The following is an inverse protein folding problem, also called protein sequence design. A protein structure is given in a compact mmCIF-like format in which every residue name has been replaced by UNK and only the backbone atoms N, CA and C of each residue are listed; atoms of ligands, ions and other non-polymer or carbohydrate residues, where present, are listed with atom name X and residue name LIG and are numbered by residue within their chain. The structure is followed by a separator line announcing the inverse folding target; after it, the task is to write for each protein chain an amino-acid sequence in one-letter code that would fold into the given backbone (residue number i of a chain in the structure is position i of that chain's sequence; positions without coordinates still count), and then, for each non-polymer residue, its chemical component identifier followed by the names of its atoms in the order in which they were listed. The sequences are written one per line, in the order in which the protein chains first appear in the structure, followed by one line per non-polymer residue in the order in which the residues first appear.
data_IF_790861852175
#
_entry.id   IF_790861852175
#
_cell.length_a   1.000
_cell.length_b   1.000
_cell.length_c   1.000
_cell.angle_alpha   90.00
_cell.angle_beta   90.00
_cell.angle_gamma   90.00
#
_symmetry.space_group_name_H-M   'P 1'
#
loop_
_entity.id
_entity.type
_entity.pdbx_description
1 polymer ?
#
# COMPACT_ATOMS: atom_id res chain seq x y z
N UNK A 1 -39.29 -86.79 9.24
CA UNK A 1 -39.87 -87.33 8.44
C UNK A 1 -39.55 -86.81 6.58
N UNK A 2 -38.91 -87.43 5.74
CA UNK A 2 -38.98 -88.51 5.11
C UNK A 2 -39.66 -88.16 3.71
N UNK A 3 -38.89 -87.98 2.36
CA UNK A 3 -38.81 -88.97 1.79
C UNK A 3 -38.02 -88.48 0.62
N UNK A 4 -37.11 -88.62 0.09
CA UNK A 4 -36.64 -89.85 -1.16
C UNK A 4 -37.41 -89.05 -2.53
N UNK A 5 -37.05 -89.09 -3.64
CA UNK A 5 -36.54 -90.04 -4.78
C UNK A 5 -35.73 -89.00 -6.03
N UNK A 6 -34.52 -89.82 -6.25
CA UNK A 6 -34.16 -89.85 -7.12
C UNK A 6 -34.37 -89.57 -9.12
N UNK A 7 -32.71 -89.78 -9.97
CA UNK A 7 -32.50 -90.18 -10.52
C UNK A 7 -32.94 -89.20 -12.20
N UNK A 8 -31.79 -88.52 -13.06
CA UNK A 8 -30.93 -89.34 -13.44
C UNK A 8 -29.85 -88.62 -14.76
N UNK A 9 -29.08 -89.04 -14.75
CA UNK A 9 -28.11 -88.79 -16.03
C UNK A 9 -28.24 -88.27 -17.32
N UNK A 10 -27.55 -87.33 -17.47
CA UNK A 10 -27.14 -87.23 -18.81
C UNK A 10 -25.80 -86.60 -19.17
N UNK A 11 -24.69 -86.94 -19.54
CA UNK A 11 -23.46 -86.43 -19.64
C UNK A 11 -23.71 -85.31 -21.62
N UNK A 12 -23.58 -84.65 -21.19
CA UNK A 12 -22.63 -83.76 -23.04
C UNK A 12 -21.70 -82.90 -22.27
N UNK A 13 -20.42 -82.76 -23.07
CA UNK A 13 -19.12 -82.27 -22.97
C UNK A 13 -19.86 -81.39 -24.16
N UNK A 14 -19.37 -80.14 -23.95
CA UNK A 14 -19.03 -78.90 -24.55
C UNK A 14 -17.84 -77.62 -24.14
N UNK A 15 -16.72 -78.06 -24.98
CA UNK A 15 -15.79 -77.58 -24.23
C UNK A 15 -15.27 -76.38 -24.91
N UNK A 16 -14.41 -74.97 -24.19
CA UNK A 16 -13.90 -74.46 -24.76
C UNK A 16 -14.71 -73.05 -25.27
N UNK A 17 -14.53 -71.99 -24.70
CA UNK A 17 -14.73 -70.48 -25.49
C UNK A 17 -14.52 -69.35 -24.34
N UNK A 18 -14.14 -70.08 -23.04
CA UNK A 18 -13.83 -68.91 -21.71
C UNK A 18 -12.20 -68.42 -22.38
N UNK A 19 -11.55 -68.30 -23.32
CA UNK A 19 -9.63 -67.95 -22.95
C UNK A 19 -9.81 -67.03 -23.58
N UNK A 20 -10.58 -66.54 -25.06
CA UNK A 20 -10.36 -65.41 -25.84
C UNK A 20 -10.80 -64.35 -25.03
N UNK A 21 -11.60 -64.22 -24.35
CA UNK A 21 -11.91 -63.05 -23.85
C UNK A 21 -11.76 -62.39 -22.86
N UNK A 22 -10.50 -63.18 -21.86
CA UNK A 22 -10.25 -62.27 -21.15
C UNK A 22 -8.70 -61.70 -21.47
N UNK A 23 -7.68 -62.32 -22.89
CA UNK A 23 -6.76 -61.68 -22.64
C UNK A 23 -7.27 -60.13 -23.71
N UNK A 24 -8.35 -60.00 -24.66
CA UNK A 24 -8.70 -58.77 -24.98
C UNK A 24 -9.00 -57.12 -23.73
N UNK A 25 -9.72 -58.01 -22.54
CA UNK A 25 -9.80 -56.99 -21.68
C UNK A 25 -8.90 -56.52 -21.01
N UNK A 26 -7.67 -57.54 -20.86
CA UNK A 26 -6.38 -56.73 -20.32
C UNK A 26 -5.52 -55.56 -20.75
N UNK A 27 -5.64 -56.13 -22.48
CA UNK A 27 -4.62 -55.14 -22.89
C UNK A 27 -5.66 -53.54 -22.99
N UNK A 28 -6.83 -53.66 -23.34
CA UNK A 28 -7.75 -51.93 -23.14
C UNK A 28 -7.36 -51.17 -21.47
N UNK A 29 -7.46 -52.54 -20.49
CA UNK A 29 -7.07 -51.66 -19.12
C UNK A 29 -5.58 -51.05 -18.87
N UNK A 30 -4.40 -51.47 -19.78
CA UNK A 30 -2.78 -51.49 -19.53
C UNK A 30 -2.84 -50.07 -20.18
N UNK A 31 -3.98 -49.31 -21.28
CA UNK A 31 -3.63 -48.03 -22.23
C UNK A 31 -3.77 -47.03 -21.71
N UNK A 32 -4.80 -47.18 -20.89
CA UNK A 32 -5.62 -45.94 -20.13
C UNK A 32 -4.86 -45.72 -18.95
N UNK A 33 -3.75 -45.80 -18.57
CA UNK A 33 -3.33 -45.18 -17.25
C UNK A 33 -2.62 -44.39 -17.33
N UNK A 34 -1.71 -43.45 -18.57
CA UNK A 34 -0.68 -42.42 -18.85
C UNK A 34 -1.74 -41.32 -20.12
N UNK A 35 -2.69 -40.69 -19.50
CA UNK A 35 -3.29 -39.45 -19.60
C UNK A 35 -3.58 -38.66 -18.38
N UNK A 36 -2.96 -38.76 -16.97
CA UNK A 36 -3.61 -37.60 -16.33
C UNK A 36 -2.76 -36.50 -17.38
N UNK A 37 -3.34 -35.30 -17.43
CA UNK A 37 -2.79 -33.95 -17.53
C UNK A 37 -2.61 -33.52 -16.61
N UNK A 38 -0.87 -33.58 -16.14
CA UNK A 38 -0.26 -32.53 -15.22
C UNK A 38 -1.07 -31.77 -15.30
N UNK A 39 -1.79 -31.31 -14.13
CA UNK A 39 -2.12 -30.06 -13.99
C UNK A 39 -0.71 -28.97 -13.51
N UNK A 40 -0.18 -28.46 -14.84
CA UNK A 40 0.84 -27.50 -14.40
C UNK A 40 0.04 -26.58 -13.52
N UNK A 41 0.47 -26.95 -12.31
CA UNK A 41 0.24 -25.44 -11.31
C UNK A 41 -0.17 -23.95 -12.08
N UNK A 42 -1.09 -23.44 -12.35
CA UNK A 42 -0.83 -21.84 -12.85
C UNK A 42 0.15 -21.51 -11.58
N UNK A 43 1.45 -21.24 -12.37
CA UNK A 43 2.39 -20.43 -11.54
C UNK A 43 2.19 -19.27 -10.91
N UNK A 44 2.26 -19.37 -9.72
CA UNK A 44 2.07 -18.37 -8.96
C UNK A 44 2.65 -16.92 -9.25
N UNK A 45 1.65 -15.87 -9.33
CA UNK A 45 2.38 -14.26 -9.54
C UNK A 45 3.19 -13.70 -8.11
N UNK A 46 4.37 -13.96 -8.81
CA UNK A 46 5.50 -12.94 -7.43
C UNK A 46 4.70 -11.71 -7.27
N UNK A 47 5.15 -10.39 -6.57
CA UNK A 47 4.91 -9.32 -6.08
C UNK A 47 5.92 -8.01 -5.73
N UNK A 48 6.39 -7.65 -6.52
CA UNK A 48 7.18 -6.41 -6.09
C UNK A 48 6.35 -4.94 -6.12
N UNK A 49 6.35 -4.90 -4.69
CA UNK A 49 5.74 -3.74 -4.04
C UNK A 49 6.41 -2.04 -3.70
N UNK A 50 6.39 -1.22 -4.81
CA UNK A 50 7.74 -0.03 -4.51
C UNK A 50 6.30 0.86 -4.04
N UNK A 51 7.38 0.96 -2.67
CA UNK A 51 6.39 2.59 -2.32
C UNK A 51 7.48 3.65 -2.23
N UNK A 52 7.23 4.83 -2.90
CA UNK A 52 7.90 5.97 -2.99
C UNK A 52 7.37 7.14 -1.17
N UNK A 53 8.33 7.73 -1.09
CA UNK A 53 8.61 7.94 0.52
C UNK A 53 8.39 9.85 0.44
N UNK A 54 7.33 10.71 0.81
CA UNK A 54 7.16 11.77 0.95
C UNK A 54 7.68 12.88 -0.96
N UNK A 55 6.63 11.82 -1.22
CA UNK A 55 6.70 12.20 -3.05
C UNK A 55 5.35 13.05 -3.12
N UNK A 56 5.42 14.70 -4.00
CA UNK A 56 4.16 14.90 -4.70
C UNK A 56 3.66 14.43 -6.01
N UNK A 57 2.07 14.35 -5.78
CA UNK A 57 1.57 13.51 -6.88
C UNK A 57 1.84 14.66 -8.39
N UNK A 58 2.41 15.60 -8.26
CA UNK A 58 2.73 16.24 -9.94
C UNK A 58 4.12 15.76 -10.14
N UNK A 59 4.70 15.83 -9.05
CA UNK A 59 6.14 15.78 -9.30
C UNK A 59 7.12 14.15 -10.74
N UNK A 60 6.33 14.16 -11.64
CA UNK A 60 6.97 13.11 -12.46
C UNK A 60 6.61 13.55 -14.00
N UNK A 61 7.44 12.97 -14.86
CA UNK A 61 7.31 13.26 -16.28
C UNK A 61 6.04 13.37 -16.51
N UNK A 62 5.22 11.87 -16.26
CA UNK A 62 4.10 11.16 -16.81
C UNK A 62 3.02 12.00 -16.42
N UNK A 63 3.31 12.79 -15.68
CA UNK A 63 1.85 13.80 -15.03
C UNK A 63 2.15 15.42 -15.29
N UNK A 64 3.19 15.41 -15.85
CA UNK A 64 3.59 17.10 -16.68
C UNK A 64 4.69 17.95 -16.06
N UNK A 65 5.41 17.33 -15.20
CA UNK A 65 6.10 18.11 -14.41
C UNK A 65 7.33 18.11 -15.47
N UNK A 66 8.07 19.80 -15.84
CA UNK A 66 8.30 20.14 -16.64
C UNK A 66 10.08 19.96 -16.68
N UNK A 67 10.53 19.61 -14.79
CA UNK A 67 11.77 19.57 -14.75
C UNK A 67 12.59 18.71 -14.17
N UNK A 68 11.63 17.74 -13.17
CA UNK A 68 11.83 16.53 -12.99
C UNK A 68 11.97 15.66 -13.80
N UNK A 69 13.24 14.83 -14.07
CA UNK A 69 13.62 13.53 -14.75
C UNK A 69 13.42 12.11 -13.97
N UNK A 70 12.33 11.57 -14.14
CA UNK A 70 11.53 10.65 -14.12
C UNK A 70 11.49 9.57 -15.20
N UNK A 71 12.38 8.86 -16.19
CA UNK A 71 12.52 8.34 -17.42
C UNK A 71 11.79 6.97 -17.23
N UNK A 72 12.19 6.29 -16.03
CA UNK A 72 11.91 4.72 -15.25
C UNK A 72 10.48 4.55 -14.67
N UNK A 73 9.92 5.39 -13.95
CA UNK A 73 8.99 5.63 -12.99
C UNK A 73 7.82 6.15 -14.89
N UNK A 74 8.48 6.92 -15.72
CA UNK A 74 7.44 6.95 -16.61
C UNK A 74 7.37 5.92 -17.88
N UNK A 75 8.28 5.16 -18.26
CA UNK A 75 8.29 3.80 -18.36
C UNK A 75 7.45 3.01 -17.66
N UNK A 76 7.48 2.90 -16.62
CA UNK A 76 6.47 2.47 -15.21
C UNK A 76 5.00 2.22 -15.54
N UNK A 77 4.81 4.09 -15.37
CA UNK A 77 3.85 4.45 -16.11
C UNK A 77 2.92 4.07 -17.43
N UNK A 78 3.64 4.10 -18.35
CA UNK A 78 3.34 3.61 -19.87
C UNK A 78 2.81 2.23 -20.22
N UNK A 79 3.73 1.43 -18.92
CA UNK A 79 3.64 -0.23 -19.10
C UNK A 79 2.45 -0.45 -18.27
N UNK A 80 2.02 0.45 -17.42
CA UNK A 80 1.30 -0.09 -16.04
C UNK A 80 -0.52 0.67 -16.51
N UNK A 81 -1.13 -0.37 -15.61
CA UNK A 81 -2.64 -0.09 -15.64
C UNK A 81 -2.13 1.91 -14.64
N UNK A 82 -2.52 3.04 -15.42
CA UNK A 82 -2.20 3.96 -14.37
C UNK A 82 -3.09 4.56 -13.84
N UNK A 83 -3.18 5.07 -12.16
CA UNK A 83 -4.33 5.89 -12.18
C UNK A 83 -3.72 6.69 -10.75
N UNK A 84 -4.01 7.89 -12.03
CA UNK A 84 -3.31 9.27 -11.33
C UNK A 84 -4.14 9.90 -10.25
N UNK A 85 -5.28 9.36 -10.39
CA UNK A 85 -6.17 9.60 -8.88
C UNK A 85 -6.33 8.94 -8.01
N UNK A 86 -5.03 7.73 -7.54
CA UNK A 86 -5.02 7.34 -6.51
C UNK A 86 -5.14 8.37 -5.35
N UNK A 87 -5.13 7.73 -3.83
CA UNK A 87 -5.32 8.29 -2.66
C UNK A 87 -5.09 7.66 -1.69
N UNK A 88 -3.73 7.85 -0.73
CA UNK A 88 -3.39 7.20 0.15
C UNK A 88 -4.68 8.00 1.11
N UNK A 89 -4.91 7.30 2.40
CA UNK A 89 -5.85 7.18 3.17
C UNK A 89 -5.64 8.25 4.41
N UNK A 90 -4.36 8.53 4.41
CA UNK A 90 -3.79 9.32 5.53
C UNK A 90 -2.40 10.15 4.78
N UNK A 91 -2.34 11.64 5.49
CA UNK A 91 -1.23 12.25 4.82
C UNK A 91 -0.13 12.33 5.55
N UNK A 92 0.23 10.96 6.34
CA UNK A 92 1.38 11.08 6.95
C UNK A 92 1.61 9.17 6.88
N UNK A 93 3.67 9.04 7.20
CA UNK A 93 4.07 8.12 6.91
C UNK A 93 3.58 6.76 7.62
N UNK A 94 3.41 6.45 9.21
CA UNK A 94 3.35 5.33 9.47
C UNK A 94 1.71 4.90 9.16
N UNK A 95 0.98 5.52 9.69
CA UNK A 95 -0.76 5.09 9.36
C UNK A 95 -0.86 4.75 7.92
N UNK A 96 -0.28 5.41 6.96
CA UNK A 96 -0.27 5.21 5.44
C UNK A 96 -0.10 3.64 5.21
N UNK A 97 1.59 3.64 5.68
CA UNK A 97 1.93 2.20 5.53
C UNK A 97 1.39 1.54 5.99
N UNK A 98 0.90 1.32 7.30
CA UNK A 98 0.28 0.19 7.89
C UNK A 98 -1.25 0.44 6.91
N UNK A 99 -1.65 0.97 6.20
CA UNK A 99 -3.04 0.83 5.50
C UNK A 99 -2.42 0.09 4.21
N UNK A 100 -1.09 0.44 3.67
CA UNK A 100 -1.25 -0.33 2.55
C UNK A 100 -0.61 -1.88 2.83
N UNK A 101 -0.27 -2.34 3.99
CA UNK A 101 0.43 -3.16 4.51
C UNK A 101 -0.70 -4.50 5.16
N UNK A 102 -1.57 -3.56 5.08
CA UNK A 102 -2.95 -4.28 5.95
C UNK A 102 -4.09 -4.63 4.80
N UNK A 103 -4.44 -3.76 4.34
CA UNK A 103 -5.98 -3.19 3.50
C UNK A 103 -7.07 -2.41 4.23
N UNK A 104 -6.61 -1.53 5.70
CA UNK A 104 -7.40 -1.29 6.44
C UNK A 104 -7.43 0.34 6.92
N UNK A 105 -8.03 0.77 7.24
CA UNK A 105 -8.13 2.33 7.78
C UNK A 105 -7.78 2.79 8.81
N UNK A 106 -6.61 3.68 9.24
CA UNK A 106 -6.09 4.08 9.80
C UNK A 106 -7.19 3.89 11.27
N UNK A 107 -8.18 4.21 12.13
CA UNK A 107 -9.03 4.06 13.16
C UNK A 107 -9.30 2.13 13.07
N UNK A 108 -9.55 1.70 12.04
CA UNK A 108 -9.28 -0.01 12.05
C UNK A 108 -8.09 -0.36 12.44
N UNK A 109 -6.87 0.02 12.13
CA UNK A 109 -5.80 -0.63 12.39
C UNK A 109 -4.89 0.36 13.71
N UNK A 110 -5.41 1.40 14.32
CA UNK A 110 -5.20 2.10 15.18
C UNK A 110 -3.82 2.63 15.32
N UNK A 111 -3.33 1.68 13.93
CA UNK A 111 -2.21 3.02 13.70
C UNK A 111 -2.21 4.51 13.15
N UNK A 112 -2.79 5.29 13.98
CA UNK A 112 -3.27 6.81 13.44
C UNK A 112 -1.77 7.67 13.94
N UNK A 113 -0.73 7.52 14.26
CA UNK A 113 0.48 8.72 14.12
C UNK A 113 1.90 8.11 13.92
N UNK A 114 2.74 8.93 13.87
CA UNK A 114 4.09 8.20 13.79
C UNK A 114 4.26 7.96 14.88
N UNK A 115 4.28 9.15 16.44
CA UNK A 115 5.14 8.86 17.21
C UNK A 115 4.00 8.77 18.34
N UNK A 116 4.41 7.84 19.16
CA UNK A 116 3.74 7.70 20.49
C UNK A 116 3.25 8.91 21.27
N UNK A 117 2.26 9.20 22.68
CA UNK A 117 2.21 10.02 23.23
C UNK A 117 3.28 10.52 23.94
N UNK A 118 3.55 11.79 24.26
CA UNK A 118 4.78 12.24 25.08
C UNK A 118 3.54 12.63 26.43
N UNK A 119 4.48 12.67 27.37
CA UNK A 119 3.92 13.05 28.67
C UNK A 119 4.65 14.42 29.36
N UNK A 120 3.68 15.68 29.23
CA UNK A 120 4.05 16.66 29.43
C UNK A 120 4.78 17.00 30.53
N UNK A 121 5.65 17.78 30.40
CA UNK A 121 6.98 17.85 31.25
C UNK A 121 8.18 17.38 31.31
N UNK A 122 8.07 15.65 30.59
CA UNK A 122 9.63 14.70 30.76
C UNK A 122 9.75 15.12 29.28
N UNK A 123 10.82 15.15 29.02
CA UNK A 123 11.55 15.97 27.81
C UNK A 123 11.66 13.98 26.97
N UNK A 124 11.80 14.12 25.63
CA UNK A 124 12.12 12.72 25.01
C UNK A 124 13.22 12.25 25.31
N UNK A 125 14.43 12.98 25.51
CA UNK A 125 15.64 12.76 25.29
C UNK A 125 16.37 12.65 27.15
N UNK A 126 15.52 12.31 27.74
CA UNK A 126 15.47 12.01 29.16
C UNK A 126 15.17 10.37 29.28
N UNK A 127 16.10 9.91 30.49
CA UNK A 127 15.61 8.13 31.03
C UNK A 127 14.01 7.77 30.96
N UNK A 128 13.70 8.76 31.43
CA UNK A 128 12.11 8.13 31.34
C UNK A 128 11.52 8.29 30.02
N UNK A 129 11.77 9.78 29.42
CA UNK A 129 11.06 9.93 28.37
C UNK A 129 11.61 9.13 27.26
N UNK A 130 12.53 8.57 27.02
CA UNK A 130 12.96 7.35 25.95
C UNK A 130 12.13 5.93 26.38
N UNK A 131 11.83 5.63 27.85
CA UNK A 131 11.15 4.79 28.33
C UNK A 131 9.93 5.15 27.72
N UNK A 132 9.13 5.69 28.01
CA UNK A 132 7.62 6.05 27.50
C UNK A 132 7.76 5.93 26.00
N UNK A 133 8.63 6.49 25.59
CA UNK A 133 8.59 6.49 23.89
C UNK A 133 8.49 4.75 23.28
N UNK A 134 9.76 4.02 24.04
CA UNK A 134 9.98 3.03 23.84
C UNK A 134 8.49 2.00 24.12
N UNK A 135 7.80 2.30 25.31
CA UNK A 135 7.06 1.88 25.65
C UNK A 135 5.41 1.83 24.73
N UNK A 136 5.38 3.34 24.38
CA UNK A 136 4.35 3.60 23.48
C UNK A 136 4.47 3.06 21.90
N UNK A 137 5.72 3.21 21.51
CA UNK A 137 6.32 2.09 20.15
C UNK A 137 5.81 0.66 20.19
N UNK A 138 6.09 0.29 21.41
CA UNK A 138 5.69 -1.35 21.91
C UNK A 138 3.93 -1.34 21.75
N UNK A 139 3.24 -1.01 22.47
CA UNK A 139 2.16 -0.76 22.27
C UNK A 139 1.88 -0.28 20.58
N UNK A 140 1.73 0.42 19.69
CA UNK A 140 1.53 0.77 18.33
C UNK A 140 2.42 -0.94 17.23
N UNK A 141 3.49 -0.96 17.91
CA UNK A 141 3.88 -2.53 17.29
C UNK A 141 2.59 -3.87 17.34
N UNK A 142 2.26 -3.84 18.59
CA UNK A 142 0.92 -5.09 19.08
C UNK A 142 -0.53 -4.55 18.38
N UNK A 143 -0.90 -3.64 17.60
CA UNK A 143 -1.63 -3.20 17.35
C UNK A 143 -1.40 -3.67 15.51
N UNK A 144 -0.38 -3.70 15.11
CA UNK A 144 0.16 -4.28 13.88
C UNK A 144 -0.51 -5.93 14.19
N UNK A 145 0.26 -6.41 15.18
CA UNK A 145 0.34 -8.09 15.30
C UNK A 145 -0.83 -8.40 15.32
N UNK A 146 -1.45 -7.56 15.49
CA UNK A 146 -3.40 -7.69 16.08
C UNK A 146 -4.17 -8.21 14.87
N UNK A 147 -3.69 -7.36 13.63
CA UNK A 147 -4.14 -6.96 12.32
C UNK A 147 -3.55 -7.75 11.88
N UNK A 148 -4.13 -8.53 10.39
CA UNK A 148 -4.10 -9.06 9.22
C UNK A 148 -3.37 -8.43 8.42
N UNK A 149 -2.41 -8.91 7.97
CA UNK A 149 -1.13 -7.99 6.80
C UNK A 149 -0.52 -8.92 6.12
N UNK A 150 -0.60 -8.28 5.01
CA UNK A 150 -0.31 -9.00 3.44
C UNK A 150 0.92 -10.17 3.28
N UNK A 151 1.77 -9.73 4.18
CA UNK A 151 2.62 -11.18 3.75
C UNK A 151 2.32 -11.59 4.58
N UNK A 152 1.88 -11.63 6.04
CA UNK A 152 1.13 -13.41 6.75
C UNK A 152 0.05 -13.43 5.83
N UNK A 153 -1.07 -13.06 5.23
CA UNK A 153 -1.96 -13.51 4.67
C UNK A 153 -1.43 -14.59 3.27
N UNK A 154 -0.28 -14.03 2.81
CA UNK A 154 -0.11 -14.18 1.39
C UNK A 154 1.61 -15.61 2.29
N UNK A 155 2.03 -15.45 2.85
CA UNK A 155 2.65 -16.54 3.69
C UNK A 155 1.87 -17.81 3.99
N UNK A 156 0.67 -17.99 4.43
CA UNK A 156 -0.56 -18.88 4.13
C UNK A 156 -0.77 -19.77 2.63
N UNK A 157 -0.14 -19.17 1.87
CA UNK A 157 -0.36 -19.98 0.30
C UNK A 157 1.10 -20.03 0.14
N UNK A 158 2.08 -20.05 0.88
CA UNK A 158 3.94 -20.68 0.27
C UNK A 158 4.56 -19.25 0.04
N UNK A 159 3.80 -17.84 0.15
CA UNK A 159 4.99 -17.14 -0.33
C UNK A 159 6.31 -16.72 0.80
N UNK A 160 7.34 -16.63 -0.03
CA UNK A 160 8.06 -15.70 1.35
C UNK A 160 8.31 -14.23 0.80
N UNK A 161 8.50 -13.73 2.05
CA UNK A 161 8.62 -12.13 1.83
C UNK A 161 9.57 -11.39 2.33
N UNK A 162 9.86 -10.40 1.52
CA UNK A 162 11.36 -9.44 2.35
C UNK A 162 10.96 -8.30 2.58
N UNK A 163 11.04 -7.85 3.29
CA UNK A 163 10.79 -6.15 3.85
C UNK A 163 12.21 -5.78 3.47
N UNK A 164 12.21 -4.29 3.12
CA UNK A 164 13.13 -3.58 2.52
C UNK A 164 12.86 -1.47 3.02
N UNK A 165 14.04 -1.38 3.48
CA UNK A 165 13.61 0.24 3.38
C UNK A 165 12.94 0.63 4.69
N UNK A 166 12.08 1.41 4.67
CA UNK A 166 11.13 1.92 5.54
C UNK A 166 10.32 1.15 6.11
N UNK A 167 10.20 0.87 7.23
CA UNK A 167 9.24 0.56 8.44
C UNK A 167 9.02 0.53 9.71
N UNK A 168 7.67 0.91 10.33
CA UNK A 168 7.83 1.52 11.78
C UNK A 168 7.23 0.54 12.72
N UNK A 169 6.67 -0.39 12.78
CA UNK A 169 6.11 -2.02 13.39
C UNK A 169 7.01 -2.33 14.09
N UNK A 170 8.37 -1.85 14.14
CA UNK A 170 9.74 -2.92 15.15
C UNK A 170 9.81 -3.62 13.84
N UNK A 171 10.36 -4.86 14.81
CA UNK A 171 11.13 -5.87 13.25
C UNK A 171 10.51 -6.63 12.24
N UNK A 172 10.85 -6.82 11.46
CA UNK A 172 10.08 -7.54 10.06
C UNK A 172 8.76 -8.19 10.50
N UNK A 173 9.62 -9.44 11.35
CA UNK A 173 8.08 -10.33 11.44
C UNK A 173 7.18 -9.64 12.07
N UNK A 174 7.11 -9.15 12.79
CA UNK A 174 5.88 -8.56 13.18
C UNK A 174 4.94 -8.02 12.42
N UNK A 175 5.06 -7.58 11.39
CA UNK A 175 4.27 -7.60 9.87
C UNK A 175 4.13 -8.67 9.45
N UNK A 176 4.61 -9.92 9.51
CA UNK A 176 4.15 -11.13 8.68
C UNK A 176 5.64 -11.69 8.06
N UNK A 177 6.56 -10.67 8.10
CA UNK A 177 7.61 -11.03 6.54
C UNK A 177 8.23 -12.32 6.98
N UNK A 178 8.44 -12.99 6.11
CA UNK A 178 9.49 -14.15 6.31
C UNK A 178 10.87 -13.70 6.18
N UNK A 179 11.21 -12.70 5.71
CA UNK A 179 12.61 -12.04 5.88
C UNK A 179 12.70 -10.61 5.58
N UNK A 180 13.67 -9.75 6.37
CA UNK A 180 13.74 -8.52 6.21
C UNK A 180 14.68 -7.91 6.95
N UNK A 181 15.08 -6.42 6.45
CA UNK A 181 17.00 -5.35 7.25
C UNK A 181 16.33 -5.07 7.92
N UNK A 182 14.56 -4.77 8.47
CA UNK A 182 14.65 -3.92 9.72
C UNK A 182 14.54 -4.95 10.99
N UNK A 183 15.07 -4.42 11.74
CA UNK A 183 15.46 -4.87 13.46
C UNK A 183 14.75 -4.28 14.75
N UNK A 184 13.89 -3.42 14.31
CA UNK A 184 13.18 -2.48 15.48
C UNK A 184 13.27 -1.49 15.51
N UNK A 185 14.10 -0.59 15.11
CA UNK A 185 14.38 0.93 15.27
C UNK A 185 13.10 1.62 14.05
N UNK A 186 12.94 2.87 14.75
CA UNK A 186 12.42 4.05 14.26
C UNK A 186 12.64 4.17 12.90
N UNK A 187 11.82 4.12 11.90
CA UNK A 187 12.07 4.35 10.49
C UNK A 187 12.53 3.58 9.50
N UNK A 188 12.93 2.10 10.08
CA UNK A 188 13.61 0.73 9.89
C UNK A 188 15.19 0.87 9.44
N UNK A 189 15.44 1.34 10.28
CA UNK A 189 17.34 1.01 10.80
C UNK A 189 18.63 0.30 9.74
N UNK A 190 19.00 -0.78 9.79
CA UNK A 190 19.79 -0.99 8.14
C UNK A 190 18.56 -1.24 7.21
N UNK A 191 17.51 -1.43 7.12
CA UNK A 191 16.89 -1.46 6.20
C UNK A 191 16.87 -0.26 5.22
N UNK A 192 17.08 0.85 5.36
CA UNK A 192 17.52 2.39 5.15
C UNK A 192 18.41 2.30 3.98
N UNK A 193 19.41 1.44 4.14
CA UNK A 193 20.40 1.26 3.26
C UNK A 193 20.22 0.81 1.91
N UNK A 194 18.90 0.35 1.83
CA UNK A 194 18.67 -0.45 0.41
C UNK A 194 17.90 1.16 -0.62
N UNK A 195 18.39 0.96 -2.15
CA UNK A 195 18.25 1.80 -2.83
C UNK A 195 19.24 3.06 -2.54
N UNK A 196 19.97 3.22 -1.50
CA UNK A 196 20.83 4.24 -1.00
C UNK A 196 22.31 4.10 -1.17
N UNK A 197 22.21 2.36 -0.77
CA UNK A 197 23.61 1.68 -1.08
C UNK A 197 24.22 0.79 -1.96
N UNK A 198 22.80 -0.24 -1.84
CA UNK A 198 22.66 -1.43 -2.54
C UNK A 198 21.66 -2.27 -2.96
N UNK A 199 21.08 -2.18 -4.08
CA UNK A 199 19.95 -3.32 -4.34
C UNK A 199 20.17 -4.62 -4.17
N UNK A 200 21.48 -5.26 -3.74
CA UNK A 200 21.85 -6.44 -3.61
C UNK A 200 21.05 -7.15 -2.87
N UNK A 201 20.80 -6.88 -1.81
CA UNK A 201 19.64 -7.90 -0.55
C UNK A 201 18.36 -8.22 -1.78
N UNK A 202 17.90 -7.85 -2.44
CA UNK A 202 16.47 -7.96 -2.98
C UNK A 202 16.89 -8.48 -3.78
N UNK A 203 17.76 -8.42 -4.81
CA UNK A 203 18.34 -9.47 -5.83
C UNK A 203 18.64 -10.56 -5.23
N UNK A 204 19.48 -11.28 -4.53
CA UNK A 204 19.69 -12.15 -3.57
C UNK A 204 18.29 -12.66 -3.43
N UNK A 205 17.42 -12.36 -2.44
CA UNK A 205 16.66 -12.76 -2.22
C UNK A 205 15.46 -13.00 -2.85
N UNK A 206 15.50 -12.74 -4.38
CA UNK A 206 14.49 -12.91 -5.61
C UNK A 206 15.17 -14.35 -6.34
N UNK A 207 16.39 -14.21 -6.48
CA UNK A 207 17.07 -15.34 -6.81
C UNK A 207 17.49 -16.47 -5.82
N UNK A 208 16.90 -16.13 -4.85
CA UNK A 208 16.95 -17.63 -3.56
C UNK A 208 15.21 -18.29 -3.98
N UNK A 209 14.44 -17.91 -3.98
CA UNK A 209 13.06 -17.88 -4.01
C UNK A 209 12.82 -18.87 -5.54
N UNK A 210 13.25 -17.75 -6.57
CA UNK A 210 13.46 -18.62 -7.53
C UNK A 210 14.12 -20.09 -7.82
N UNK A 211 15.26 -20.37 -7.16
CA UNK A 211 15.63 -21.20 -6.89
C UNK A 211 15.27 -22.73 -6.33
N UNK A 212 14.44 -21.94 -5.20
CA UNK A 212 13.53 -23.04 -4.69
C UNK A 212 11.99 -22.95 -5.01
N UNK A 213 11.89 -22.35 -6.18
CA UNK A 213 10.44 -22.71 -6.79
C UNK A 213 9.07 -21.73 -6.11
N UNK A 214 9.53 -20.67 -5.52
CA UNK A 214 8.78 -19.83 -4.29
C UNK A 214 8.05 -18.94 -5.10
N UNK A 215 7.07 -18.52 -4.76
CA UNK A 215 6.68 -16.98 -5.34
C UNK A 215 6.77 -16.08 -4.30
N UNK A 216 7.21 -14.97 -4.18
CA UNK A 216 7.29 -13.73 -3.47
C UNK A 216 6.89 -12.76 -3.33
N UNK A 217 6.97 -11.76 -2.57
CA UNK A 217 6.70 -10.55 -2.21
C UNK A 217 7.81 -9.97 -1.72
N UNK A 218 8.28 -8.34 -2.39
CA UNK A 218 9.02 -7.68 -1.77
C UNK A 218 8.29 -6.39 -1.60
N UNK A 219 8.54 -6.10 -1.07
CA UNK A 219 8.22 -4.67 -0.10
C UNK A 219 9.55 -3.76 -0.32
N UNK A 220 9.76 -2.80 -1.20
CA UNK A 220 10.70 -1.78 -1.56
C UNK A 220 10.28 -0.56 -1.13
N UNK A 221 10.55 0.00 0.28
CA UNK A 221 10.52 1.24 0.32
C UNK A 221 11.99 1.79 0.84
N UNK A 222 12.59 2.72 0.12
CA UNK A 222 13.60 3.49 0.14
C UNK A 222 13.88 4.13 0.85
N UNK A 223 12.72 4.82 1.44
CA UNK A 223 13.08 6.36 2.16
C UNK A 223 13.24 7.21 1.42
N UNK A 224 13.12 6.82 0.12
CA UNK A 224 13.07 8.11 -1.43
C UNK A 224 11.94 8.75 -1.48
N UNK A 225 11.91 9.85 -2.56
CA UNK A 225 12.73 10.93 -1.86
C UNK A 225 12.97 11.48 -0.89
N UNK A 226 11.96 10.96 0.63
CA UNK A 226 12.16 11.56 1.59
C UNK A 226 13.53 12.30 2.15
N UNK A 227 13.67 12.89 3.04
CA UNK A 227 14.78 13.85 3.58
C UNK A 227 15.60 13.02 4.73
N UNK A 228 17.01 13.14 4.49
CA UNK A 228 17.54 14.18 4.36
C UNK A 228 17.74 14.16 2.72
N UNK A 229 17.65 15.31 2.02
CA UNK A 229 17.98 15.76 0.37
C UNK A 229 19.34 15.61 -0.19
N UNK A 230 20.01 14.63 -0.47
CA UNK A 230 21.24 14.64 -0.47
C UNK A 230 21.77 13.55 -1.71
N UNK A 231 21.10 13.96 -2.85
CA UNK A 231 21.75 13.72 -4.12
C UNK A 231 23.20 13.97 -4.27
N UNK A 232 23.47 13.37 -5.74
CA UNK A 232 25.26 13.86 -6.06
C UNK A 232 24.93 15.13 -6.29
N UNK A 233 26.79 15.73 -6.24
CA UNK A 233 26.34 16.98 -6.74
C UNK A 233 25.88 17.49 -7.80
N UNK A 234 26.56 17.03 -8.97
CA UNK A 234 26.30 16.60 -10.51
C UNK A 234 24.88 16.84 -10.56
N UNK A 235 23.78 16.15 -10.32
CA UNK A 235 22.42 16.08 -10.12
C UNK A 235 21.73 17.29 -9.10
N UNK A 236 22.20 17.95 -8.08
CA UNK A 236 21.90 19.36 -7.36
C UNK A 236 22.66 20.21 -8.21
N UNK A 237 23.47 20.48 -9.24
CA UNK A 237 24.00 20.87 -9.90
C UNK A 237 22.95 21.24 -11.41
N UNK A 238 22.39 20.62 -11.93
CA UNK A 238 21.42 20.43 -12.56
C UNK A 238 20.22 20.45 -12.03
N UNK A 239 19.58 20.92 -11.50
CA UNK A 239 18.44 21.53 -11.07
C UNK A 239 18.79 22.86 -10.71
N UNK A 240 19.21 22.70 -10.09
CA UNK A 240 19.80 24.35 -9.55
C UNK A 240 19.67 25.33 -11.00
N UNK A 241 20.16 25.17 -12.11
CA UNK A 241 19.71 26.01 -13.45
C UNK A 241 18.02 25.82 -13.48
N UNK A 242 17.51 24.70 -13.06
CA UNK A 242 15.26 24.60 -13.18
C UNK A 242 15.56 25.44 -12.10
N UNK A 243 15.50 25.90 -11.21
CA UNK A 243 15.09 26.38 -9.40
C UNK A 243 16.01 26.95 -9.05
N UNK A 244 15.69 28.49 -8.01
CA UNK A 244 16.25 29.49 -7.47
C UNK A 244 16.70 28.71 -5.98
N UNK A 245 15.56 27.91 -5.70
CA UNK A 245 15.52 27.19 -4.49
C UNK A 245 16.60 25.70 -4.60
N UNK A 246 17.48 26.29 -3.68
CA UNK A 246 18.37 24.90 -3.12
C UNK A 246 17.75 23.66 -2.84
N UNK A 247 16.45 24.06 -1.60
CA UNK A 247 15.85 22.89 -1.13
C UNK A 247 15.04 22.28 -2.08
N UNK A 248 14.56 22.79 -2.96
CA UNK A 248 13.68 22.50 -4.34
C UNK A 248 14.73 21.47 -5.25
N UNK A 249 15.94 22.13 -5.41
CA UNK A 249 16.86 21.60 -6.24
C UNK A 249 17.46 20.08 -5.65
N UNK A 250 17.34 19.95 -4.53
CA UNK A 250 18.13 18.76 -3.31
C UNK A 250 16.97 17.92 -3.59
N UNK A 251 15.62 18.12 -3.20
CA UNK A 251 14.19 17.18 -3.65
C UNK A 251 14.40 16.60 -4.79
N UNK A 252 14.11 17.25 -6.06
CA UNK A 252 13.82 16.78 -7.63
C UNK A 252 15.17 16.32 -7.50
N UNK A 253 16.44 16.15 -7.39
CA UNK A 253 17.77 15.16 -6.94
C UNK A 253 17.10 13.67 -6.43
N UNK A 254 16.54 13.78 -5.14
CA UNK A 254 16.22 12.66 -4.69
C UNK A 254 15.02 11.82 -5.19
N UNK A 255 14.23 12.60 -6.61
CA UNK A 255 13.60 12.13 -6.89
C UNK A 255 14.59 11.18 -8.13
N UNK A 256 14.98 11.93 -8.92
CA UNK A 256 15.91 11.52 -10.05
C UNK A 256 16.58 10.08 -9.27
N UNK A 257 17.02 10.55 -7.99
CA UNK A 257 17.79 8.77 -7.25
C UNK A 257 16.81 7.68 -7.11
N UNK A 258 15.79 8.12 -6.71
CA UNK A 258 14.42 7.09 -6.73
C UNK A 258 14.10 6.67 -7.79
N UNK A 259 13.93 7.49 -8.92
CA UNK A 259 13.82 7.23 -10.51
C UNK A 259 14.50 5.56 -10.88
N UNK A 260 15.75 6.37 -10.67
CA UNK A 260 17.04 5.11 -11.23
C UNK A 260 17.07 3.97 -10.25
N UNK A 261 16.38 3.62 -8.64
CA UNK A 261 16.03 2.59 -8.31
C UNK A 261 15.49 1.65 -8.68
N UNK A 262 14.01 2.48 -9.48
CA UNK A 262 12.85 2.01 -9.87
C UNK A 262 13.40 1.50 -11.17
N UNK A 263 14.26 2.12 -11.97
CA UNK A 263 14.80 1.50 -12.91
C UNK A 263 15.80 0.02 -12.98
N UNK A 264 16.38 0.15 -11.75
CA UNK A 264 17.11 -1.18 -11.68
C UNK A 264 16.38 -2.23 -11.39
N UNK A 265 15.08 -2.14 -10.71
CA UNK A 265 14.09 -3.10 -10.03
C UNK A 265 13.60 -3.76 -11.78
N UNK A 266 13.17 -2.83 -12.53
CA UNK A 266 12.52 -3.23 -13.58
C UNK A 266 13.35 -3.80 -14.64
N UNK A 267 14.84 -3.34 -14.55
CA UNK A 267 15.82 -4.03 -15.46
C UNK A 267 15.96 -5.51 -15.34
N UNK A 268 15.93 -5.30 -13.64
CA UNK A 268 16.23 -6.87 -12.95
C UNK A 268 15.36 -7.82 -13.37
N UNK A 269 14.19 -7.54 -13.43
CA UNK A 269 13.24 -8.29 -13.59
C UNK A 269 12.73 -8.89 -15.16
N UNK A 270 13.66 -7.69 -15.93
CA UNK A 270 13.64 -8.18 -17.00
C UNK A 270 14.55 -9.09 -17.77
N UNK A 271 15.91 -8.73 -17.14
CA UNK A 271 17.07 -9.78 -17.36
C UNK A 271 17.12 -11.55 -17.16
N UNK A 272 15.61 -11.26 -15.48
CA UNK A 272 15.81 -12.54 -14.91
C UNK A 272 14.50 -13.61 -15.76
N UNK A 273 14.11 -12.58 -16.65
CA UNK A 273 12.62 -12.88 -17.45
C UNK A 273 11.52 -13.32 -16.12
N UNK A 274 11.59 -12.18 -15.31
CA UNK A 274 10.63 -12.40 -14.43
C UNK A 274 9.19 -11.55 -14.37
N UNK A 275 9.54 -10.80 -15.49
CA UNK A 275 8.52 -9.14 -15.91
C UNK A 275 6.95 -9.82 -16.34
N UNK A 276 6.70 -10.96 -16.63
CA UNK A 276 5.65 -11.50 -17.25
C UNK A 276 4.84 -12.18 -15.93
N UNK A 277 5.80 -12.46 -14.86
CA UNK A 277 5.52 -13.24 -13.40
C UNK A 277 5.45 -12.36 -12.36
N UNK A 278 5.90 -11.48 -12.04
CA UNK A 278 5.93 -10.25 -11.43
C UNK A 278 4.87 -9.18 -11.58
N UNK A 279 3.76 -9.05 -10.54
CA UNK A 279 3.00 -7.65 -10.32
C UNK A 279 3.65 -6.77 -10.11
N UNK A 280 4.00 -5.64 -10.65
CA UNK A 280 4.87 -4.55 -10.09
C UNK A 280 3.66 -3.39 -9.76
N UNK A 281 3.41 -3.32 -8.25
CA UNK A 281 2.97 -2.23 -7.81
C UNK A 281 3.31 -1.18 -7.49
N UNK A 282 3.16 0.20 -7.42
CA UNK A 282 3.42 1.45 -7.34
C UNK A 282 2.81 2.09 -6.58
N UNK A 283 2.93 2.98 -5.18
CA UNK A 283 2.19 4.01 -4.97
C UNK A 283 2.99 4.77 -3.79
N UNK A 284 2.77 6.20 -3.16
CA UNK A 284 3.67 6.63 -2.40
C UNK A 284 2.93 6.52 -0.92
N UNK A 285 3.53 6.57 0.01
CA UNK A 285 3.01 6.48 1.35
C UNK A 285 2.20 8.08 1.50
N UNK A 286 3.35 9.23 1.52
CA UNK A 286 2.03 10.54 1.39
C UNK A 286 2.76 11.64 0.26
N UNK A 287 2.11 12.72 0.13
CA UNK A 287 2.15 13.54 -0.91
C UNK A 287 3.33 14.50 0.18
N UNK A 288 4.23 15.41 -0.26
CA UNK A 288 4.68 16.21 0.28
C UNK A 288 5.38 17.56 -1.43
N UNK A 289 5.24 18.50 -0.61
CA UNK A 289 5.34 19.83 -1.35
C UNK A 289 6.70 20.74 -0.75
N UNK A 290 7.47 20.22 -1.13
CA UNK A 290 8.90 20.92 -0.91
C UNK A 290 8.62 22.44 -0.46
N UNK A 291 9.12 23.30 0.46
CA UNK A 291 9.14 24.27 0.91
C UNK A 291 10.37 24.74 0.00
N UNK A 292 10.00 26.14 -0.50
CA UNK A 292 10.88 27.07 -1.32
C UNK A 292 12.35 27.43 -0.58
N UNK A 293 11.69 28.14 0.78
CA UNK A 293 12.93 29.12 1.49
C UNK A 293 13.34 27.98 2.99
N UNK A 294 13.41 27.01 3.10
CA UNK A 294 14.00 25.75 4.51
C UNK A 294 13.17 24.37 3.77
N UNK A 295 14.57 23.87 4.89
CA UNK A 295 14.03 22.71 4.98
C UNK A 295 12.40 21.79 5.26
N UNK A 296 12.03 21.07 4.85
CA UNK A 296 10.40 20.46 5.10
C UNK A 296 9.92 20.60 4.13
N UNK A 297 8.28 20.21 4.62
CA UNK A 297 7.00 20.65 3.19
C UNK A 297 6.86 22.02 3.71
N UNK A 298 5.99 22.17 2.45
CA UNK A 298 5.20 23.21 2.38
C UNK A 298 3.77 23.36 2.83
N UNK A 299 2.82 24.43 3.07
CA UNK A 299 1.37 24.20 3.79
C UNK A 299 0.44 23.05 2.43
N UNK A 300 -0.39 22.91 2.69
CA UNK A 300 -1.27 21.74 2.04
C UNK A 300 -0.51 20.54 1.42
N UNK A 301 0.41 20.49 2.45
CA UNK A 301 1.02 19.24 1.39
C UNK A 301 0.98 17.75 3.05
N UNK A 302 2.10 17.58 3.67
CA UNK A 302 1.83 16.06 4.30
C UNK A 302 1.40 16.54 5.99
N UNK A 303 0.29 15.74 6.43
CA UNK A 303 0.07 16.40 7.32
C UNK A 303 -1.13 16.92 7.31
N UNK A 304 -1.42 17.13 5.95
CA UNK A 304 -2.98 18.03 5.53
C UNK A 304 -4.09 16.59 5.14
N UNK A 305 -5.34 17.52 4.34
CA UNK A 305 -6.08 16.60 3.90
C UNK A 305 -6.50 17.16 2.77
N UNK A 306 -5.53 18.05 2.07
CA UNK A 306 -5.59 18.00 1.03
C UNK A 306 -4.77 17.34 -0.34
N UNK A 307 -4.91 17.61 -1.67
CA UNK A 307 -4.73 16.48 -2.57
C UNK A 307 -2.66 16.87 -2.40
N UNK A 308 -1.99 17.68 -1.91
CA UNK A 308 -0.42 17.99 -1.95
C UNK A 308 -0.31 16.66 -0.97
N UNK A 309 -1.34 16.42 -0.07
CA UNK A 309 -0.66 15.50 1.09
C UNK A 309 -1.47 13.69 0.74
N UNK A 310 -2.43 13.87 0.31
CA UNK A 310 -3.18 12.62 0.27
C UNK A 310 -3.26 12.16 -1.29
N UNK A 311 -2.96 12.62 -2.50
CA UNK A 311 -2.83 12.16 -3.63
C UNK A 311 -1.81 11.69 -3.94
N UNK A 312 -2.11 10.67 -5.04
CA UNK A 312 -0.51 9.73 -5.59
C UNK A 312 -0.93 9.03 -6.73
N UNK A 313 -0.24 8.99 -7.59
CA UNK A 313 -0.50 8.01 -8.78
C UNK A 313 -0.39 6.42 -8.32
N UNK A 314 -1.22 5.44 -8.71
CA UNK A 314 -1.72 4.35 -8.89
C UNK A 314 -0.98 3.36 -9.80
N UNK A 315 -0.21 2.51 -9.90
CA UNK A 315 0.85 1.87 -10.71
C UNK A 315 0.27 0.87 -10.76
N UNK A 316 0.04 -0.14 -11.51
CA UNK A 316 -0.31 -1.62 -11.89
C UNK A 316 0.68 -2.42 -12.77
N UNK A 317 1.88 -3.25 -12.69
CA UNK A 317 2.02 -3.36 -14.28
C UNK A 317 2.30 -4.79 -13.84
N UNK A 318 1.60 -5.97 -15.19
CA UNK A 318 2.18 -7.63 -15.28
C UNK A 318 1.80 -7.23 -17.08
N UNK A 319 3.42 -7.51 -17.60
CA UNK A 319 3.13 -7.62 -19.12
C UNK A 319 2.17 -8.79 -19.48
N UNK A 320 1.71 -8.95 -20.37
CA UNK A 320 0.87 -10.07 -20.52
C UNK A 320 -0.56 -10.66 -19.50
N UNK A 321 -0.88 -9.94 -18.78
CA UNK A 321 -1.69 -10.17 -17.95
C UNK A 321 -2.67 -8.94 -17.33
N UNK A 322 -1.71 -7.72 -17.33
CA UNK A 322 -2.38 -6.35 -17.07
C UNK A 322 -2.39 -5.16 -18.33
N UNK A 323 -3.38 -4.90 -18.95
CA UNK A 323 -3.35 -4.21 -19.79
C UNK A 323 -3.10 -2.58 -19.69
N UNK A 324 -2.10 -2.16 -20.29
CA UNK A 324 -1.78 -0.75 -19.78
C UNK A 324 -2.68 0.19 -20.44
N UNK A 325 -2.79 1.30 -19.57
CA UNK A 325 -3.79 2.15 -20.02
C UNK A 325 -4.28 3.22 -18.69
N UNK A 326 -4.52 4.32 -18.65
CA UNK A 326 -4.69 5.59 -17.84
C UNK A 326 -6.26 5.17 -17.81
N UNK A 327 -6.47 5.29 -16.18
CA UNK A 327 -8.12 5.09 -15.55
C UNK A 327 -7.84 6.47 -14.63
N UNK A 328 -8.80 7.45 -14.97
CA UNK A 328 -9.22 8.53 -14.19
C UNK A 328 -10.37 8.02 -13.09
N UNK A 329 -10.62 7.17 -12.93
CA UNK A 329 -11.65 7.07 -11.61
C UNK A 329 -10.51 7.06 -10.25
N UNK A 330 -11.25 7.30 -9.48
CA UNK A 330 -10.59 7.17 -7.97
C UNK A 330 -10.35 6.31 -7.03
N UNK A 331 -8.79 6.06 -6.88
CA UNK A 331 -8.50 4.97 -6.17
C UNK A 331 -8.09 5.07 -4.99
N UNK A 332 -8.04 4.09 -4.55
CA UNK A 332 -7.03 4.61 -2.46
C UNK A 332 -6.43 3.41 -2.23
N UNK A 333 -4.69 3.55 -1.50
CA UNK A 333 -4.44 2.89 -1.25
C UNK A 333 -4.26 2.15 -0.22
N UNK A 334 -5.67 1.83 0.05
CA UNK A 334 -6.93 0.76 0.84
C UNK A 334 -7.34 -0.68 -0.52
N UNK A 335 -7.18 -0.26 -1.80
CA UNK A 335 -7.16 -0.75 -2.56
C UNK A 335 -6.23 -2.04 -3.01
N UNK A 336 -4.82 -1.60 -2.71
CA UNK A 336 -3.67 -2.54 -2.60
C UNK A 336 -3.65 -4.17 -2.04
N UNK A 337 -4.23 -3.95 -1.09
CA UNK A 337 -4.50 -5.36 -0.18
C UNK A 337 -4.68 -6.42 -1.04
N UNK A 338 -6.13 -5.71 -1.20
CA UNK A 338 -7.73 -6.53 -2.21
C UNK A 338 -6.99 -7.34 -3.51
N UNK A 339 -6.36 -6.17 -3.78
CA UNK A 339 -5.95 -6.36 -5.45
C UNK A 339 -4.70 -7.41 -5.74
N UNK A 340 -3.55 -7.27 -4.77
CA UNK A 340 -2.11 -8.11 -4.61
C UNK A 340 -2.88 -9.46 -4.35
N UNK A 341 -4.01 -9.92 -3.62
CA UNK A 341 -4.36 -11.18 -3.07
C UNK A 341 -4.73 -11.46 -4.16
N UNK A 342 -5.94 -11.12 -4.70
CA UNK A 342 -6.71 -11.19 -6.15
C UNK A 342 -5.79 -11.67 -6.90
N UNK A 343 -4.63 -11.11 -7.68
CA UNK A 343 -3.84 -10.99 -8.38
C UNK A 343 -2.68 -12.45 -7.97
N UNK A 344 -2.18 -12.87 -6.84
CA UNK A 344 -2.07 -14.00 -5.85
C UNK A 344 -2.70 -15.03 -6.22
N UNK A 345 -4.35 -15.40 -6.61
CA UNK A 345 -5.19 -16.34 -6.78
C UNK A 345 -5.87 -16.71 -5.36
N UNK A 346 -5.59 -15.53 -4.35
CA UNK A 346 -6.22 -15.32 -2.80
C UNK A 346 -7.65 -14.47 -3.06
N UNK A 347 -8.45 -15.41 -2.43
CA UNK A 347 -9.63 -14.59 -2.38
C UNK A 347 -9.54 -13.48 -0.75
N UNK A 348 -9.65 -12.26 -0.93
CA UNK A 348 -9.51 -11.40 -0.49
C UNK A 348 -10.43 -11.28 1.18
N UNK A 349 -10.09 -11.36 2.75
CA UNK A 349 -11.26 -11.83 3.58
C UNK A 349 -12.40 -10.63 3.27
N UNK A 350 -13.39 -10.65 4.11
CA UNK A 350 -14.76 -9.59 3.68
C UNK A 350 -14.56 -8.25 4.61
N UNK A 351 -13.68 -9.21 4.94
CA UNK A 351 -13.26 -7.79 6.41
C UNK A 351 -12.07 -6.12 4.96
N UNK A 352 -11.84 -6.75 4.75
CA UNK A 352 -11.25 -5.71 3.61
C UNK A 352 -12.31 -4.80 2.89
N UNK A 353 -12.28 -3.44 2.74
CA UNK A 353 -13.12 -2.53 2.60
C UNK A 353 -12.56 -1.69 0.95
N UNK A 354 -11.43 -2.11 0.87
CA UNK A 354 -10.92 -2.13 -0.36
C UNK A 354 -11.58 -2.61 -1.70
N UNK A 355 -11.34 -2.31 -2.65
CA UNK A 355 -11.87 -3.23 -4.50
C UNK A 355 -10.46 -3.66 -4.96
N UNK A 356 -10.68 -4.64 -5.22
CA UNK A 356 -9.62 -5.09 -6.87
C UNK A 356 -9.63 -4.16 -7.98
N UNK A 357 -8.83 -3.69 -7.95
CA UNK A 357 -8.42 -2.73 -8.87
C UNK A 357 -8.41 -3.19 -10.31
N UNK A 358 -8.13 -4.83 -10.12
CA UNK A 358 -8.24 -5.60 -11.14
C UNK A 358 -9.65 -6.09 -12.03
N UNK A 359 -10.62 -5.38 -10.99
CA UNK A 359 -12.02 -5.95 -11.72
C UNK A 359 -12.32 -4.43 -12.17
N UNK A 360 -12.30 -4.29 -13.59
CA UNK A 360 -13.28 -3.35 -14.05
C UNK A 360 -14.52 -2.48 -13.60
N UNK A 361 -15.29 -3.64 -13.26
CA UNK A 361 -16.56 -3.14 -13.09
C UNK A 361 -16.79 -2.92 -11.56
N UNK A 362 -16.23 -3.52 -10.34
CA UNK A 362 -15.95 -2.90 -9.21
C UNK A 362 -15.31 -1.62 -9.73
N UNK A 363 -14.30 -1.52 -9.74
CA UNK A 363 -13.59 0.26 -9.85
C UNK A 363 -14.78 1.32 -10.47
N UNK A 364 -15.30 1.18 -11.71
CA UNK A 364 -16.28 1.86 -12.21
C UNK A 364 -17.68 1.95 -11.17
N UNK A 365 -18.11 0.85 -10.39
CA UNK A 365 -19.37 1.26 -9.85
C UNK A 365 -18.89 1.57 -8.28
N UNK A 366 -17.51 2.02 -7.77
CA UNK A 366 -17.14 2.53 -7.09
C UNK A 366 -17.38 4.09 -7.06
N UNK A 367 -18.24 4.51 -6.31
CA UNK A 367 -18.74 6.51 -6.13
C UNK A 367 -17.71 7.08 -5.09
N UNK A 368 -17.27 6.77 -4.43
CA UNK A 368 -16.29 7.51 -3.42
C UNK A 368 -15.47 7.05 -2.64
N UNK A 369 -13.96 7.39 -2.36
CA UNK A 369 -13.35 7.14 -1.31
C UNK A 369 -13.49 8.10 -0.10
N UNK A 370 -12.73 7.23 0.78
CA UNK A 370 -12.18 7.78 2.00
C UNK A 370 -11.52 7.89 3.00
N UNK A 371 -11.16 9.01 3.95
CA UNK A 371 -9.71 8.82 4.41
C UNK A 371 -9.86 10.00 5.81
N UNK A 372 -8.45 9.86 6.44
CA UNK A 372 -8.55 10.41 7.72
C UNK A 372 -6.87 11.18 7.83
N UNK A 373 -6.71 12.04 8.68
CA UNK A 373 -5.55 12.85 9.05
C UNK A 373 -5.66 12.80 9.95
N UNK A 374 -4.55 12.59 11.23
CA UNK A 374 -4.19 12.37 12.41
C UNK A 374 -3.07 13.45 12.63
N UNK A 375 -3.26 13.80 14.11
CA UNK A 375 -1.77 14.10 14.69
C UNK A 375 -0.77 13.89 14.13
N UNK A 376 0.57 14.29 13.92
CA UNK A 376 2.14 13.48 13.99
C UNK A 376 2.25 12.49 15.41
N UNK A 377 2.17 13.23 16.15
CA UNK A 377 2.14 12.39 17.58
C UNK A 377 0.73 11.84 18.40
N UNK A 378 0.57 10.68 18.60
CA UNK A 378 -0.57 10.51 19.19
C UNK A 378 -0.86 11.13 20.38
N UNK A 379 -2.40 11.39 20.82
CA UNK A 379 -2.97 11.58 21.94
C UNK A 379 -3.03 10.45 22.84
N UNK A 380 -3.66 9.44 21.83
CA UNK A 380 -4.20 8.37 23.01
C UNK A 380 -3.58 7.35 21.36
N UNK A 381 -3.58 6.34 22.11
CA UNK A 381 -3.35 5.15 21.05
C UNK A 381 -4.26 4.26 21.19
N UNK A 382 -5.23 3.75 21.55
CA UNK A 382 -6.47 2.91 21.57
C UNK A 382 -7.91 3.76 20.97
N UNK A 383 -7.75 4.92 21.44
CA UNK A 383 -9.08 5.95 20.91
C UNK A 383 -8.40 6.87 19.70
N UNK A 384 -8.54 6.41 18.43
CA UNK A 384 -8.46 7.29 17.25
C UNK A 384 -9.03 8.80 17.16
N UNK A 385 -10.21 8.13 17.90
CA UNK A 385 -11.21 9.83 17.86
C UNK A 385 -9.81 11.27 18.30
N UNK A 386 -9.03 10.56 19.37
CA UNK A 386 -8.23 11.88 19.97
C UNK A 386 -7.41 12.05 19.43
N UNK A 387 -7.08 11.83 18.28
CA UNK A 387 -6.21 11.91 17.51
C UNK A 387 -6.56 12.53 16.02
N UNK A 388 -7.67 12.48 16.16
CA UNK A 388 -8.40 12.94 14.70
C UNK A 388 -8.34 14.64 14.08
N UNK A 389 -7.95 14.96 13.50
CA UNK A 389 -7.83 16.27 13.14
C UNK A 389 -8.30 16.53 11.53
N UNK A 390 -8.73 15.71 10.84
CA UNK A 390 -9.72 16.04 9.58
C UNK A 390 -10.50 14.43 9.11
N UNK A 391 -11.24 14.43 8.54
CA UNK A 391 -12.08 13.61 8.28
C UNK A 391 -12.20 14.61 6.11
N UNK A 392 -12.42 13.23 5.87
CA UNK A 392 -12.37 13.55 3.68
C UNK A 392 -12.92 12.71 3.09
N UNK A 393 -13.61 12.62 2.08
CA UNK A 393 -13.93 12.14 1.15
C UNK A 393 -14.19 12.80 -0.28
N UNK A 394 -14.11 11.71 -0.98
CA UNK A 394 -13.84 12.14 -2.62
C UNK A 394 -15.16 11.39 -3.44
N UNK A 395 -16.34 12.48 -3.93
CA UNK A 395 -17.33 11.96 -4.80
C UNK A 395 -17.16 12.69 -6.03
N UNK A 396 -17.00 11.53 -7.32
CA UNK A 396 -17.30 12.42 -8.61
C UNK A 396 -16.19 13.20 -8.76
N UNK A 397 -16.45 14.54 -9.14
CA UNK A 397 -15.48 15.83 -8.81
C UNK A 397 -15.53 16.56 -7.57
N UNK A 398 -15.97 16.16 -6.32
CA UNK A 398 -16.46 16.90 -5.38
C UNK A 398 -15.31 15.96 -3.98
N UNK A 399 -14.46 17.12 -3.66
CA UNK A 399 -13.87 16.32 -2.28
C UNK A 399 -14.49 17.55 -1.24
N UNK A 400 -14.80 16.64 -0.01
CA UNK A 400 -15.29 16.96 1.36
C UNK A 400 -14.45 16.81 2.31
N UNK A 401 -13.91 18.04 3.57
CA UNK A 401 -13.18 18.04 4.04
C UNK A 401 -13.46 18.67 5.01
N UNK A 402 -13.88 17.63 6.42
CA UNK A 402 -14.48 17.84 7.92
C UNK A 402 -13.63 17.80 8.82
N UNK A 403 -13.18 18.62 9.47
CA UNK A 403 -12.24 19.54 10.74
C UNK A 403 -13.01 18.57 11.85
N UNK A 404 -12.37 17.86 12.60
CA UNK A 404 -12.90 17.24 14.12
C UNK A 404 -13.82 18.15 14.78
N UNK A 405 -12.91 19.78 14.67
CA UNK A 405 -13.65 21.26 15.36
C UNK A 405 -14.93 21.16 15.39
N UNK A 406 -15.65 20.89 13.51
CA UNK A 406 -16.94 21.05 13.44
C UNK A 406 -17.65 20.40 13.64
N UNK A 407 -17.46 18.62 14.55
CA UNK A 407 -18.47 18.25 15.26
C UNK A 407 -18.50 18.65 17.03
N UNK A 408 -18.06 20.12 17.50
CA UNK A 408 -18.13 20.33 18.67
C UNK A 408 -17.65 18.81 19.72
N UNK A 409 -17.13 17.55 19.15
CA UNK A 409 -16.33 16.72 19.89
C UNK A 409 -14.95 17.50 19.94
N UNK A 410 -14.56 18.58 19.64
CA UNK A 410 -12.63 18.35 19.90
C UNK A 410 -12.75 18.82 21.02
N UNK A 411 -12.15 17.88 21.46
CA UNK A 411 -11.28 17.56 22.76
C UNK A 411 -10.39 19.25 22.74
N UNK A 412 -10.85 20.32 23.71
CA UNK A 412 -9.46 21.39 23.83
C UNK A 412 -8.50 20.48 24.29
N UNK A 413 -8.08 19.57 24.82
CA UNK A 413 -6.92 18.91 25.27
C UNK A 413 -6.21 18.67 23.97
N UNK A 414 -6.62 18.50 22.51
CA UNK A 414 -6.12 17.53 21.58
C UNK A 414 -5.00 19.44 20.94
N UNK A 415 -5.86 20.46 20.62
CA UNK A 415 -5.92 21.22 20.60
C UNK A 415 -4.66 21.84 21.21
N UNK A 416 -4.64 21.93 22.73
CA UNK A 416 -3.69 22.32 23.53
C UNK A 416 -2.61 21.03 23.57
N UNK A 417 -2.65 20.10 23.60
CA UNK A 417 -2.00 19.19 23.17
C UNK A 417 -1.02 19.16 22.07
N UNK A 418 -1.29 19.89 20.76
CA UNK A 418 -0.83 20.31 19.73
C UNK A 418 -0.10 21.07 20.13
N UNK A 419 -0.78 22.72 20.42
CA UNK A 419 0.63 23.71 21.05
C UNK A 419 1.64 23.14 21.33
N UNK A 420 1.98 21.93 22.16
CA UNK A 420 2.87 22.03 22.69
C UNK A 420 4.20 21.03 21.87
N UNK A 421 3.80 21.01 20.50
CA UNK A 421 4.48 20.45 19.43
C UNK A 421 4.81 21.03 18.29
N UNK A 422 3.42 21.86 17.87
CA UNK A 422 3.90 22.70 16.81
C UNK A 422 4.80 23.71 16.77
N UNK A 423 5.51 23.22 15.71
CA UNK A 423 7.05 24.63 15.55
C UNK A 423 6.32 25.87 15.15
N UNK A 424 5.18 25.80 14.36
CA UNK A 424 4.19 27.11 14.35
C UNK A 424 2.46 27.54 14.64
N UNK A 425 3.02 28.06 15.91
CA UNK A 425 1.80 28.69 16.49
C UNK A 425 0.37 28.73 15.26
N UNK A 426 1.15 29.22 14.86
CA UNK A 426 -0.01 30.21 13.25
C UNK A 426 -0.89 28.80 12.66
N UNK A 427 -0.22 27.59 13.31
CA UNK A 427 -1.24 26.12 12.42
C UNK A 427 -2.32 25.86 13.29
N UNK A 428 -1.95 26.31 14.73
CA UNK A 428 -2.91 25.94 15.69
C UNK A 428 -4.09 26.88 15.51
N UNK A 429 -3.99 28.17 15.81
CA UNK A 429 -5.29 28.87 15.38
C UNK A 429 -6.30 28.92 13.84
N UNK A 430 -5.37 28.26 12.90
CA UNK A 430 -5.68 28.11 11.51
C UNK A 430 -6.41 26.75 12.15
N UNK A 431 -6.12 25.60 12.77
CA UNK A 431 -7.28 24.25 12.81
C UNK A 431 -8.36 24.55 13.67
N UNK A 432 -8.36 25.21 15.03
CA UNK A 432 -9.08 25.98 15.90
C UNK A 432 -10.22 26.44 15.10
N UNK A 433 -9.92 27.34 14.10
CA UNK A 433 -10.67 28.33 13.36
C UNK A 433 -11.07 27.51 12.02
N UNK A 434 -10.78 26.26 11.85
CA UNK A 434 -11.39 25.06 10.71
C UNK A 434 -12.78 25.09 10.47
N UNK A 435 -12.73 25.27 9.18
CA UNK A 435 -14.60 25.31 8.52
C UNK A 435 -14.60 23.83 7.98
N UNK A 436 -15.96 23.33 7.84
CA UNK A 436 -15.68 22.50 6.25
C UNK A 436 -15.60 23.09 5.04
N UNK A 437 -14.89 22.61 4.33
CA UNK A 437 -14.34 23.02 2.83
C UNK A 437 -15.22 21.61 1.73
N UNK A 438 -15.30 22.11 0.22
CA UNK A 438 -15.91 21.60 -0.18
C UNK A 438 -14.93 22.07 -1.77
N UNK A 439 -14.51 21.16 -2.36
CA UNK A 439 -13.81 21.31 -3.73
C UNK A 439 -14.00 20.93 -4.95
N UNK A 440 -14.08 21.26 -5.60
CA UNK A 440 -14.58 20.85 -7.51
C UNK A 440 -13.06 20.51 -7.71
N UNK A 441 -12.47 19.42 -7.00
CA UNK A 441 -11.02 18.95 -7.56
C UNK A 441 -11.10 18.36 -9.17
N UNK A 442 -11.94 18.65 -10.05
CA UNK A 442 -11.78 18.83 -11.51
C UNK A 442 -11.62 19.99 -11.83
N UNK A 443 -12.41 21.10 -11.57
CA UNK A 443 -11.99 22.63 -12.02
C UNK A 443 -11.13 23.22 -11.03
N UNK A 444 -10.83 23.01 -9.80
CA UNK A 444 -9.87 23.39 -8.95
C UNK A 444 -8.62 22.34 -8.64
N UNK A 445 -7.98 22.01 -8.95
CA UNK A 445 -6.93 20.42 -8.50
C UNK A 445 -5.97 20.97 -7.56
N UNK A 446 -5.86 22.20 -7.14
CA UNK A 446 -4.71 22.98 -6.69
C UNK A 446 -5.82 23.55 -5.22
N UNK A 447 -7.29 22.88 -5.14
CA UNK A 447 -8.37 23.08 -4.15
C UNK A 447 -8.10 24.63 -3.30
N UNK A 448 -8.26 25.61 -4.10
CA UNK A 448 -8.28 27.30 -3.93
C UNK A 448 -9.35 27.91 -3.24
N UNK A 449 -10.49 27.51 -4.37
CA UNK A 449 -11.56 27.80 -4.20
C UNK A 449 -12.77 27.30 -3.11
N UNK A 450 -12.91 27.58 -1.74
CA UNK A 450 -13.79 26.73 -0.91
C UNK A 450 -15.60 27.11 -1.27
N UNK A 451 -16.14 26.01 -1.90
CA UNK A 451 -17.74 26.39 -2.59
C UNK A 451 -18.38 25.37 -1.39
N UNK A 452 -18.40 25.27 -0.07
CA UNK A 452 -19.18 24.75 1.00
C UNK A 452 -19.99 25.94 0.79
N UNK A 453 -20.19 27.32 1.36
CA UNK A 453 -21.02 28.12 1.36
C UNK A 453 -22.29 27.92 0.00
N UNK A 454 -21.72 28.01 -1.25
CA UNK A 454 -22.21 27.97 -2.16
C UNK A 454 -23.09 26.90 -2.78
N UNK A 455 -22.74 25.14 -1.26
CA UNK A 455 -23.09 24.27 -1.97
C UNK A 455 -23.85 23.68 -0.52
N UNK A 456 -24.71 24.20 -0.03
CA UNK A 456 -24.69 23.56 1.04
C UNK A 456 -25.51 22.16 1.18
N UNK A 457 -26.30 22.13 0.23
CA UNK A 457 -26.96 20.57 0.30
C UNK A 457 -26.57 19.71 -0.16
N UNK A 458 -25.47 20.02 -1.00
CA UNK A 458 -23.87 18.78 -1.32
C UNK A 458 -22.93 18.54 -0.13
N UNK A 459 -23.04 19.43 0.89
CA UNK A 459 -22.04 19.68 1.66
C UNK A 459 -22.60 18.74 2.72
N UNK A 460 -24.46 19.04 2.99
CA UNK A 460 -25.06 18.18 3.87
C UNK A 460 -25.15 16.26 3.79
N UNK A 461 -24.91 16.26 2.15
CA UNK A 461 -25.24 14.90 1.72
C UNK A 461 -24.22 14.22 1.90
N UNK A 462 -22.88 15.08 1.23
CA UNK A 462 -21.62 14.37 1.35
C UNK A 462 -21.20 13.77 2.92
N UNK A 463 -21.32 14.89 4.03
CA UNK A 463 -20.99 14.62 5.45
C UNK A 463 -21.93 13.56 6.00
N UNK A 464 -23.12 13.64 5.52
CA UNK A 464 -23.99 11.93 5.94
C UNK A 464 -23.54 11.03 5.86
N UNK A 465 -22.35 10.68 4.26
CA UNK A 465 -22.03 9.48 4.41
C UNK A 465 -20.69 9.28 4.50
N UNK A 466 -19.71 10.54 4.93
CA UNK A 466 -18.61 10.19 5.82
C UNK A 466 -18.91 9.94 7.14
N UNK A 467 -20.05 10.50 7.90
CA UNK A 467 -20.59 10.14 8.77
C UNK A 467 -20.61 8.43 9.21
N UNK A 468 -21.58 8.33 8.20
CA UNK A 468 -21.66 6.71 8.12
C UNK A 468 -20.82 5.83 7.76
N UNK A 469 -19.78 6.09 7.17
CA UNK A 469 -18.47 5.43 7.07
C UNK A 469 -17.24 5.18 8.23
N UNK A 470 -17.21 6.51 8.90
CA UNK A 470 -16.41 6.40 9.87
C UNK A 470 -16.67 6.23 11.67
N UNK A 471 -16.20 4.91 11.70
CA UNK A 471 -16.88 4.27 13.00
C UNK A 471 -15.38 3.63 13.64
N UNK A 472 -15.14 4.92 14.44
CA UNK A 472 -13.68 4.33 15.26
C UNK A 472 -13.61 3.52 16.69
#
# INVERSE_FOLDING_TARGET
VSKDLKRGSSFLRATSSATVLWHCVQIVAATLVTLQPELVAAKQTNVLLIVSDDHHWADYGFMGHEHVRTPHLDRLARESRLFPRGYVTSSLCCPSLATIITGRYPHQHLITCNDPPEQRGVGRNTPDGRRLFIDGRERMNVHLEQTPTLPAMLAQSGYESFQTGKWWQGHFRRGGFTQGMTRGDRHGDEGLSIGRTSMQPIYDFVSHCRNDAKPFLVWYAPMLPHDPHDPSPDIVEHYAQCTQSKHIARYWGNIERFDRTVGDLLDFLDRENLSKETLVVYVTDNGWIQSMDKPGFAPRSKLSPYDGGLRTPIMLRQPGTITAGRSEAHVSSIDLAPTILAACGISPPPSLMGVNLLDESKVTAREEIFGECFTHTAIDLEHPEENLMWRWMVRGQWKLIVPATADGNVHQSAAKRWEARLVDPSSLEKFENAVVELYNIAADPEEKENCAVSHPDLVSDLRKRLDAWWKP
#
